data_IF_740573096716
#
_entry.id   IF_740573096716
#
_cell.length_a   1.000
_cell.length_b   1.000
_cell.length_c   1.000
_cell.angle_alpha   90.00
_cell.angle_beta   90.00
_cell.angle_gamma   90.00
#
_symmetry.space_group_name_H-M   'P 1'
#
loop_
_entity.id
_entity.type
_entity.pdbx_description
1 polymer ?
#
# COMPACT_ATOMS: atom_id res chain seq x y z
N UNK A 1 4.91 -11.67 -17.93
CA UNK A 1 3.77 -12.37 -18.03
C UNK A 1 2.69 -11.30 -19.48
N UNK A 2 2.59 -11.66 -20.45
CA UNK A 2 2.11 -10.84 -21.40
C UNK A 2 1.52 -11.82 -22.32
N UNK A 3 0.06 -11.25 -22.06
CA UNK A 3 -1.24 -11.48 -21.57
C UNK A 3 -2.13 -11.91 -23.41
N UNK A 4 -1.28 -12.17 -24.05
CA UNK A 4 -1.35 -12.51 -26.03
C UNK A 4 -2.90 -13.90 -26.18
N UNK A 5 -3.22 -14.59 -24.93
CA UNK A 5 -3.63 -15.76 -25.01
C UNK A 5 -5.44 -15.61 -23.90
N UNK A 6 -5.58 -14.48 -23.52
CA UNK A 6 -6.73 -14.31 -22.58
C UNK A 6 -7.88 -14.36 -23.22
N UNK A 7 -8.80 -15.11 -23.36
CA UNK A 7 -9.79 -15.32 -23.98
C UNK A 7 -11.29 -13.82 -23.70
N UNK A 8 -11.56 -13.39 -24.84
CA UNK A 8 -11.87 -11.89 -24.93
C UNK A 8 -13.53 -11.96 -24.98
N UNK A 9 -14.05 -13.59 -24.35
CA UNK A 9 -15.57 -13.13 -23.89
C UNK A 9 -15.24 -14.03 -22.67
N UNK A 10 -14.19 -14.17 -21.64
CA UNK A 10 -14.76 -14.49 -20.49
C UNK A 10 -13.72 -13.02 -19.85
N UNK A 11 -14.89 -12.12 -18.56
CA UNK A 11 -14.13 -11.11 -17.61
C UNK A 11 -13.44 -11.72 -17.16
N UNK A 12 -12.25 -11.11 -16.75
CA UNK A 12 -10.89 -11.08 -16.24
C UNK A 12 -11.12 -11.76 -14.83
N UNK A 13 -12.23 -11.46 -14.46
CA UNK A 13 -12.25 -12.11 -12.81
C UNK A 13 -12.59 -13.80 -12.60
N UNK A 14 -13.41 -14.24 -14.34
CA UNK A 14 -13.55 -15.71 -13.94
C UNK A 14 -12.71 -16.53 -14.65
N UNK A 15 -11.13 -15.70 -14.98
CA UNK A 15 -9.85 -16.78 -15.45
C UNK A 15 -9.36 -17.38 -14.08
N UNK A 16 -9.38 -18.77 -14.09
CA UNK A 16 -8.85 -19.74 -13.83
C UNK A 16 -7.38 -19.99 -14.20
N UNK A 17 -6.15 -19.94 -13.57
CA UNK A 17 -4.87 -20.91 -14.15
C UNK A 17 -5.31 -22.32 -14.62
N UNK A 18 -4.40 -22.59 -15.35
CA UNK A 18 -4.60 -24.01 -15.69
C UNK A 18 -4.22 -25.28 -14.78
N UNK A 19 -3.67 -24.46 -13.60
CA UNK A 19 -3.83 -25.16 -11.89
C UNK A 19 -4.61 -25.29 -11.22
N UNK A 20 -6.15 -24.56 -12.09
CA UNK A 20 -7.16 -24.16 -10.97
C UNK A 20 -7.26 -23.76 -9.94
N UNK A 21 -5.95 -22.37 -9.64
CA UNK A 21 -5.96 -21.43 -8.60
C UNK A 21 -6.97 -20.35 -9.49
N UNK A 22 -7.43 -19.27 -8.67
CA UNK A 22 -8.10 -18.14 -9.30
C UNK A 22 -6.70 -16.90 -8.36
N UNK A 23 -7.04 -16.32 -9.04
CA UNK A 23 -6.20 -14.85 -8.60
C UNK A 23 -7.36 -13.95 -7.67
N UNK A 24 -6.89 -13.96 -6.71
CA UNK A 24 -7.94 -13.29 -5.65
C UNK A 24 -7.97 -11.57 -6.06
N UNK A 25 -8.10 -11.16 -6.56
CA UNK A 25 -7.93 -9.89 -7.35
C UNK A 25 -8.31 -8.30 -6.23
N UNK A 26 -9.29 -9.01 -5.28
CA UNK A 26 -9.47 -8.33 -4.04
C UNK A 26 -8.28 -7.94 -3.26
N UNK A 27 -7.28 -8.99 -2.96
CA UNK A 27 -5.80 -8.78 -2.61
C UNK A 27 -4.67 -7.85 -3.21
N UNK A 28 -5.47 -7.50 -4.53
CA UNK A 28 -4.04 -6.57 -5.87
C UNK A 28 -4.44 -5.17 -5.52
N UNK A 29 -5.52 -4.66 -4.54
CA UNK A 29 -5.95 -3.71 -4.59
C UNK A 29 -6.30 -3.21 -2.83
N UNK A 30 -5.28 -2.13 -2.95
CA UNK A 30 -4.98 -1.53 -1.58
C UNK A 30 -6.17 -1.14 -0.83
N UNK A 31 -6.56 -2.20 0.62
CA UNK A 31 -7.41 -1.62 1.29
C UNK A 31 -7.53 -1.36 2.52
N UNK A 32 -8.14 -0.74 3.66
CA UNK A 32 -7.69 -0.46 5.02
C UNK A 32 -7.97 -1.80 5.84
N UNK A 33 -6.32 -1.76 6.71
CA UNK A 33 -6.47 -3.42 7.24
C UNK A 33 -7.66 -3.66 7.83
N UNK A 34 -7.81 -5.33 8.14
CA UNK A 34 -8.84 -5.43 9.52
C UNK A 34 -8.16 -5.13 10.52
N UNK A 35 -7.50 -4.43 11.50
CA UNK A 35 -6.79 -3.98 12.21
C UNK A 35 -7.61 -2.73 12.13
N UNK A 36 -7.11 -2.03 11.02
CA UNK A 36 -7.11 -0.33 11.40
C UNK A 36 -8.95 -0.50 11.23
N UNK A 37 -9.91 -1.30 10.43
CA UNK A 37 -11.61 -1.50 10.61
C UNK A 37 -12.08 -1.82 12.30
N UNK A 38 -11.00 -2.66 12.84
CA UNK A 38 -11.34 -2.70 14.14
C UNK A 38 -11.08 -2.04 15.49
N UNK A 39 -10.12 -1.43 14.89
CA UNK A 39 -8.70 -0.29 15.95
C UNK A 39 -9.19 0.75 15.33
N UNK A 40 -10.43 1.42 14.97
CA UNK A 40 -10.72 2.99 14.35
C UNK A 40 -10.00 3.85 15.08
N UNK A 41 -10.50 4.33 16.29
CA UNK A 41 -10.29 5.19 17.47
C UNK A 41 -8.94 5.10 17.69
N UNK A 42 -8.10 4.09 17.81
CA UNK A 42 -6.63 3.80 18.18
C UNK A 42 -5.70 4.35 16.67
N UNK A 43 -6.47 4.07 15.64
CA UNK A 43 -5.92 4.39 14.34
C UNK A 43 -6.05 6.03 14.15
N UNK A 44 -6.81 6.41 14.44
CA UNK A 44 -7.28 8.17 14.62
C UNK A 44 -6.37 8.49 15.46
N UNK A 45 -6.38 8.27 16.83
CA UNK A 45 -5.61 8.55 17.98
C UNK A 45 -3.67 8.45 17.42
N UNK A 46 -3.56 6.98 16.58
CA UNK A 46 -1.85 7.32 16.31
C UNK A 46 -1.82 8.31 15.23
N UNK A 47 -2.53 8.24 14.41
CA UNK A 47 -2.26 9.96 13.30
C UNK A 47 -2.60 11.64 13.69
N UNK A 48 -3.27 11.08 14.62
CA UNK A 48 -3.07 12.50 15.48
C UNK A 48 -1.53 12.61 16.09
N UNK A 49 -1.48 11.23 16.75
CA UNK A 49 -0.24 11.43 17.77
C UNK A 49 1.03 11.81 17.14
N UNK A 50 1.52 10.96 15.35
CA UNK A 50 2.47 11.28 14.80
C UNK A 50 2.47 12.36 13.69
N UNK A 51 0.80 12.94 13.72
CA UNK A 51 0.91 14.37 12.34
C UNK A 51 2.38 14.66 12.43
N UNK A 52 2.85 15.10 13.56
CA UNK A 52 4.26 16.35 12.99
C UNK A 52 5.39 15.05 12.82
N UNK A 53 5.35 14.09 13.41
CA UNK A 53 6.47 13.14 12.83
C UNK A 53 6.33 13.40 11.01
N UNK A 54 4.99 12.71 10.67
CA UNK A 54 4.62 12.28 9.46
C UNK A 54 4.75 13.42 8.64
N UNK A 55 4.86 15.39 8.90
CA UNK A 55 4.69 16.22 7.64
C UNK A 55 6.42 16.22 8.38
N UNK A 56 7.19 16.34 9.10
CA UNK A 56 8.84 16.13 8.70
C UNK A 56 9.30 15.49 7.71
N UNK A 57 8.77 13.40 8.21
CA UNK A 57 8.94 12.79 7.54
C UNK A 57 9.30 13.22 5.79
N UNK A 58 7.76 13.80 5.51
CA UNK A 58 7.06 14.30 4.31
C UNK A 58 8.25 15.04 3.58
N UNK A 59 9.18 16.04 4.46
CA UNK A 59 9.72 17.17 3.86
C UNK A 59 11.28 16.74 3.86
N UNK A 60 11.73 15.87 5.23
CA UNK A 60 13.00 15.25 4.13
C UNK A 60 12.82 14.51 3.40
N UNK A 61 11.84 13.62 3.22
CA UNK A 61 11.97 12.99 2.22
C UNK A 61 12.20 13.86 0.57
N UNK A 62 10.98 14.70 0.65
CA UNK A 62 11.26 15.84 -0.85
C UNK A 62 12.61 16.54 -0.83
N UNK A 63 13.14 16.44 -0.07
CA UNK A 63 14.79 17.69 0.16
C UNK A 63 15.61 16.47 0.15
N UNK A 64 15.51 14.85 1.13
CA UNK A 64 16.65 14.76 0.13
C UNK A 64 16.58 13.17 -0.97
N UNK A 65 15.49 13.04 -1.53
CA UNK A 65 15.03 12.34 -2.50
C UNK A 65 13.75 12.69 -3.24
N UNK A 66 14.46 14.17 -4.11
CA UNK A 66 13.48 14.73 -4.75
C UNK A 66 12.99 14.06 -6.11
N UNK A 67 13.98 13.02 -6.44
CA UNK A 67 13.51 12.55 -7.88
C UNK A 67 12.91 11.38 -7.68
N UNK A 68 12.86 10.72 -6.48
CA UNK A 68 12.14 9.49 -6.22
C UNK A 68 10.60 10.22 -5.43
N UNK A 69 11.05 10.80 -4.70
CA UNK A 69 9.21 11.35 -3.93
C UNK A 69 8.46 11.22 -5.06
N UNK A 70 8.06 11.94 -5.93
CA UNK A 70 6.91 11.95 -7.07
C UNK A 70 6.88 10.69 -7.65
N UNK A 71 7.85 9.67 -8.14
CA UNK A 71 7.62 8.38 -8.05
C UNK A 71 6.81 7.62 -6.87
N UNK A 72 6.78 7.85 -5.77
CA UNK A 72 6.44 7.27 -4.64
C UNK A 72 4.51 7.78 -4.60
N UNK A 73 4.52 9.13 -4.81
CA UNK A 73 3.37 10.08 -4.70
C UNK A 73 2.41 9.09 -5.82
N UNK A 74 2.65 9.35 -7.14
CA UNK A 74 2.28 8.83 -8.02
C UNK A 74 1.45 7.25 -7.97
N UNK A 75 1.59 6.40 -7.34
CA UNK A 75 1.26 5.06 -6.66
C UNK A 75 0.29 5.33 -5.51
N UNK A 76 0.03 6.54 -4.83
CA UNK A 76 -0.67 6.89 -3.96
C UNK A 76 -1.65 7.36 -4.33
N UNK A 77 -1.50 8.70 -5.49
CA UNK A 77 -2.55 9.89 -6.66
C UNK A 77 -3.40 8.67 -7.04
N UNK A 78 -2.88 7.70 -7.95
CA UNK A 78 -4.01 6.83 -8.70
C UNK A 78 -4.48 5.76 -7.89
N UNK A 79 -4.89 5.61 -7.00
CA UNK A 79 -5.35 4.51 -6.30
C UNK A 79 -6.86 4.97 -6.12
N UNK A 80 -8.00 4.23 -6.46
CA UNK A 80 -9.31 4.22 -5.89
C UNK A 80 -9.58 4.48 -4.75
N UNK A 81 -10.32 5.58 -4.75
CA UNK A 81 -10.78 6.07 -3.56
C UNK A 81 -10.91 7.63 -2.59
N UNK A 82 -9.68 8.17 -3.17
CA UNK A 82 -9.12 9.56 -3.81
C UNK A 82 -9.18 10.10 -2.08
N UNK A 83 -8.60 8.78 -1.75
CA UNK A 83 -8.04 9.00 0.06
C UNK A 83 -6.47 9.85 -0.02
N UNK A 84 -6.00 10.68 0.46
CA UNK A 84 -4.68 11.07 0.79
C UNK A 84 -3.98 10.50 1.99
N UNK A 85 -3.23 9.24 1.84
CA UNK A 85 -3.19 8.41 3.27
C UNK A 85 -2.86 9.50 4.50
N UNK A 86 -2.43 9.49 5.34
CA UNK A 86 -1.99 10.53 6.61
C UNK A 86 -0.28 10.49 6.09
N UNK A 87 0.42 8.93 5.93
CA UNK A 87 1.43 9.13 5.71
C UNK A 87 2.38 9.08 4.28
N UNK A 88 1.46 9.76 3.50
CA UNK A 88 2.18 10.16 2.38
C UNK A 88 2.98 10.73 2.31
N UNK A 89 4.21 10.07 1.04
CA UNK A 89 3.94 9.55 -0.25
C UNK A 89 3.71 8.11 0.02
N UNK A 90 3.97 7.47 1.22
CA UNK A 90 3.42 5.78 1.46
C UNK A 90 2.05 5.65 1.72
N UNK A 91 1.95 4.20 1.30
CA UNK A 91 0.55 4.01 1.45
C UNK A 91 -0.12 3.37 2.58
N UNK A 92 1.51 2.98 3.56
CA UNK A 92 0.87 2.20 4.82
C UNK A 92 1.67 2.60 5.63
N UNK A 93 1.10 2.51 7.29
CA UNK A 93 2.56 2.28 8.35
C UNK A 93 2.34 0.96 9.00
N UNK A 94 3.60 0.97 9.10
CA UNK A 94 3.70 -0.58 10.20
C UNK A 94 4.32 0.16 11.81
N UNK A 95 3.74 -0.48 12.47
CA UNK A 95 4.19 -0.04 13.85
C UNK A 95 4.63 -1.22 14.50
N UNK A 96 5.60 -1.95 14.53
CA UNK A 96 6.65 -2.78 15.80
C UNK A 96 6.73 -2.14 16.87
N UNK A 97 5.67 -2.66 18.00
CA UNK A 97 6.34 -2.61 19.27
C UNK A 97 6.64 -3.72 20.05
N UNK A 98 7.59 -3.79 20.39
CA UNK A 98 8.38 -4.87 21.44
C UNK A 98 8.36 -6.37 20.28
N UNK A 99 9.24 -6.28 19.47
CA UNK A 99 9.35 -7.29 18.42
C UNK A 99 10.97 -6.81 17.67
N UNK A 100 11.13 -8.01 17.78
CA UNK A 100 13.01 -8.02 17.00
C UNK A 100 12.37 -8.58 16.11
N UNK A 101 12.82 -7.90 14.80
CA UNK A 101 12.29 -8.64 13.80
C UNK A 101 14.25 -9.10 13.27
N UNK A 102 13.81 -10.14 12.46
CA UNK A 102 15.23 -11.06 12.00
C UNK A 102 15.96 -9.96 10.53
N UNK A 103 16.73 -9.62 10.45
CA UNK A 103 17.66 -9.22 8.54
C UNK A 103 16.82 -9.85 8.40
N UNK A 104 15.83 -9.26 7.12
CA UNK A 104 15.48 -9.43 5.96
C UNK A 104 15.37 -8.31 5.08
N UNK A 105 15.42 -8.36 3.41
CA UNK A 105 14.73 -7.23 2.81
C UNK A 105 13.34 -7.70 2.26
N UNK A 106 12.65 -6.04 2.75
CA UNK A 106 10.99 -5.97 2.22
C UNK A 106 11.30 -6.66 0.26
N UNK A 107 10.92 -7.88 0.14
CA UNK A 107 11.00 -8.46 -1.42
C UNK A 107 10.16 -7.42 -2.48
N UNK A 108 8.82 -7.33 -1.84
CA UNK A 108 8.08 -6.34 -2.50
C UNK A 108 7.85 -4.72 -2.66
N UNK A 109 8.85 -4.37 -1.65
CA UNK A 109 8.64 -2.72 -1.88
C UNK A 109 9.63 -2.34 -3.14
N UNK A 110 9.67 -1.53 -3.85
CA UNK A 110 10.25 -1.23 -5.33
C UNK A 110 11.30 -0.54 -5.07
#
# INVERSE_FOLDING_TARGET
>A
MQGHSAPSDIHPCWLQKEDGSSINYSQLIPYLSIEARQHWETLLNLQDVFADLFKHIHHELEECLPDEYPMLSVMVDILPGHNVPTVYPFQSLVLNVNVVTKAHKDAKDC
#
